data_IF_652252606803
#
_entry.id   IF_652252606803
#
_cell.length_a   1.000
_cell.length_b   1.000
_cell.length_c   1.000
_cell.angle_alpha   90.00
_cell.angle_beta   90.00
_cell.angle_gamma   90.00
#
_symmetry.space_group_name_H-M   'P 1'
#
loop_
_entity.id
_entity.type
_entity.pdbx_description
1 polymer ?
#
# COMPACT_ATOMS: atom_id res chain seq x y z
N UNK A 1 11.39 -12.52 -15.59
CA UNK A 1 9.97 -12.76 -14.88
C UNK A 1 10.17 -11.09 -15.05
N UNK A 2 8.39 -11.00 -15.07
CA UNK A 2 8.17 -9.50 -15.33
C UNK A 2 7.41 -9.00 -13.81
N UNK A 3 7.98 -7.89 -13.11
CA UNK A 3 7.57 -7.66 -12.14
C UNK A 3 7.44 -6.10 -11.98
N UNK A 4 6.03 -6.08 -11.78
CA UNK A 4 5.47 -4.56 -11.39
C UNK A 4 6.04 -3.64 -10.10
N UNK A 5 5.88 -2.59 -10.33
CA UNK A 5 6.20 -1.70 -9.16
C UNK A 5 5.03 -0.81 -9.41
N UNK A 6 3.59 -0.82 -7.90
CA UNK A 6 3.05 0.19 -7.88
C UNK A 6 3.82 1.43 -7.13
N UNK A 7 3.84 2.47 -7.42
CA UNK A 7 4.62 3.33 -7.41
C UNK A 7 5.85 3.70 -7.39
N UNK A 8 6.40 5.34 -8.06
CA UNK A 8 7.73 5.12 -8.37
C UNK A 8 8.44 6.26 -7.21
N UNK A 9 7.92 6.16 -6.62
CA UNK A 9 9.32 6.99 -5.17
C UNK A 9 10.65 6.88 -5.29
N UNK A 10 10.82 7.37 -3.57
CA UNK A 10 12.25 7.11 -3.38
C UNK A 10 12.49 5.28 -3.10
N UNK A 11 11.66 4.98 -2.46
CA UNK A 11 11.73 2.98 -1.96
C UNK A 11 11.72 2.37 -3.65
N UNK A 12 10.48 3.29 -4.00
CA UNK A 12 10.91 2.53 -5.74
C UNK A 12 11.47 2.81 -6.45
N UNK A 13 12.50 3.74 -6.21
CA UNK A 13 13.96 3.88 -6.80
C UNK A 13 14.96 2.74 -6.82
N UNK A 14 14.85 2.93 -4.61
CA UNK A 14 15.92 2.08 -4.26
C UNK A 14 15.51 0.55 -4.76
N UNK A 15 14.33 -0.19 -4.63
CA UNK A 15 13.69 -1.56 -4.91
C UNK A 15 14.31 -1.61 -6.67
N UNK A 16 14.40 -0.64 -7.34
CA UNK A 16 14.67 -1.02 -8.86
C UNK A 16 15.87 -1.10 -8.62
N UNK A 17 17.02 -0.17 -7.80
CA UNK A 17 18.38 -0.44 -7.72
C UNK A 17 18.51 -2.28 -7.45
N UNK A 18 18.19 -2.59 -6.54
CA UNK A 18 18.55 -3.88 -5.92
C UNK A 18 17.97 -4.75 -6.89
N UNK A 19 16.70 -4.71 -7.95
CA UNK A 19 16.64 -5.48 -9.00
C UNK A 19 17.62 -5.65 -9.90
N UNK A 20 18.33 -4.73 -10.18
CA UNK A 20 19.38 -4.48 -11.28
C UNK A 20 20.09 -6.11 -11.23
N UNK A 21 20.59 -6.82 -9.57
CA UNK A 21 21.20 -7.69 -9.64
C UNK A 21 20.32 -9.02 -9.85
N UNK A 22 19.02 -8.64 -10.47
CA UNK A 22 18.51 -10.05 -10.81
C UNK A 22 18.09 -10.37 -12.16
N UNK A 23 18.16 -11.29 -12.49
CA UNK A 23 17.46 -11.56 -14.24
C UNK A 23 15.59 -11.18 -14.51
N UNK A 24 14.89 -9.93 -13.57
CA UNK A 24 13.83 -9.76 -14.13
C UNK A 24 13.42 -8.81 -14.98
N UNK A 25 12.77 -8.46 -15.54
CA UNK A 25 12.02 -6.86 -16.18
C UNK A 25 11.03 -6.45 -15.37
N UNK A 26 11.75 -5.03 -15.36
CA UNK A 26 10.97 -4.21 -14.00
C UNK A 26 10.29 -3.36 -15.15
N UNK A 27 8.67 -3.16 -14.26
CA UNK A 27 7.87 -2.45 -14.63
C UNK A 27 7.45 -1.28 -13.21
N UNK A 28 7.22 0.19 -13.68
CA UNK A 28 6.73 0.91 -12.86
C UNK A 28 5.26 1.82 -13.31
N UNK A 29 4.32 1.69 -12.44
CA UNK A 29 2.90 2.55 -12.85
C UNK A 29 3.39 4.00 -11.74
N UNK A 30 2.72 4.64 -12.34
CA UNK A 30 3.13 6.12 -11.18
C UNK A 30 2.07 7.52 -12.13
N UNK A 31 1.81 8.42 -11.11
CA UNK A 31 1.25 9.50 -11.22
C UNK A 31 1.58 10.39 -12.03
N UNK A 32 3.39 10.37 -11.61
CA UNK A 32 4.41 11.81 -11.94
C UNK A 32 5.39 11.11 -13.16
N UNK A 33 5.09 11.52 -14.46
CA UNK A 33 6.39 10.77 -15.63
C UNK A 33 7.98 11.37 -15.02
N UNK A 34 8.15 12.22 -13.49
CA UNK A 34 9.23 12.79 -13.53
C UNK A 34 9.84 11.99 -12.02
N UNK A 35 9.17 10.78 -11.57
CA UNK A 35 9.37 10.06 -10.07
C UNK A 35 10.45 9.80 -10.19
N UNK A 36 11.37 9.44 -9.36
CA UNK A 36 12.78 8.65 -8.91
C UNK A 36 13.00 7.86 -10.02
N UNK A 37 11.82 6.84 -9.52
CA UNK A 37 11.66 5.33 -10.18
C UNK A 37 12.07 5.94 -11.86
N UNK A 38 11.05 6.67 -12.42
CA UNK A 38 11.08 6.26 -13.96
C UNK A 38 12.35 6.10 -15.31
N UNK A 39 13.31 6.92 -14.76
CA UNK A 39 14.55 6.45 -15.51
C UNK A 39 15.02 5.00 -15.33
N UNK A 40 15.07 4.80 -14.26
CA UNK A 40 15.66 3.17 -13.95
C UNK A 40 14.72 1.95 -13.87
N UNK A 41 13.52 2.18 -14.13
CA UNK A 41 12.48 0.72 -14.57
C UNK A 41 12.53 0.80 -16.49
N UNK A 42 12.67 -0.63 -16.62
CA UNK A 42 12.63 -1.36 -18.37
C UNK A 42 11.26 -0.67 -18.74
N UNK A 43 10.14 -0.36 -17.90
CA UNK A 43 9.09 0.14 -18.73
C UNK A 43 8.31 1.30 -17.42
N UNK A 44 7.91 2.40 -17.89
CA UNK A 44 7.32 3.04 -16.97
C UNK A 44 5.78 3.13 -17.87
N UNK A 45 4.74 3.43 -17.18
CA UNK A 45 3.55 3.51 -17.11
C UNK A 45 2.76 4.85 -16.58
N UNK A 46 2.63 5.96 -17.15
CA UNK A 46 1.76 6.72 -16.52
C UNK A 46 0.46 6.50 -16.48
N UNK A 47 0.24 7.02 -15.24
CA UNK A 47 -1.14 6.60 -14.78
C UNK A 47 -1.03 6.07 -12.74
N UNK A 48 -2.62 6.54 -12.41
CA UNK A 48 -3.24 6.28 -11.11
C UNK A 48 -2.81 4.99 -10.40
N UNK A 49 -2.30 4.90 -9.95
CA UNK A 49 -2.13 3.65 -8.87
C UNK A 49 -3.35 3.58 -7.67
N UNK A 50 -4.25 4.80 -7.20
CA UNK A 50 -5.52 4.20 -7.03
C UNK A 50 -6.65 4.11 -7.87
N UNK A 51 -7.00 3.98 -8.93
CA UNK A 51 -7.50 3.98 -10.26
C UNK A 51 -6.91 2.34 -10.20
N UNK A 52 -8.68 1.75 -10.45
CA UNK A 52 -9.23 0.00 -10.44
C UNK A 52 -8.74 0.16 -11.66
N UNK A 53 -8.80 0.51 -13.03
CA UNK A 53 -8.41 0.46 -14.14
C UNK A 53 -6.85 0.55 -14.67
N UNK A 54 -6.32 1.62 -14.06
CA UNK A 54 -4.95 2.08 -14.00
C UNK A 54 -4.17 0.96 -13.53
N UNK A 55 -4.12 0.26 -12.65
CA UNK A 55 -3.62 -0.98 -11.84
C UNK A 55 -4.06 -2.21 -12.69
N UNK A 56 -5.53 -2.53 -12.85
CA UNK A 56 -5.69 -3.54 -13.51
C UNK A 56 -4.91 -4.36 -14.67
N UNK A 57 -5.31 -2.93 -15.81
CA UNK A 57 -4.41 -3.47 -17.06
C UNK A 57 -2.66 -3.19 -16.85
N UNK A 58 -2.54 -2.26 -16.25
CA UNK A 58 -1.25 -2.52 -15.91
C UNK A 58 -0.39 -3.62 -15.44
N UNK A 59 -1.29 -4.74 -14.26
CA UNK A 59 -0.90 -5.81 -13.24
C UNK A 59 -1.22 -7.10 -14.35
N UNK A 60 -2.24 -7.34 -15.09
CA UNK A 60 -2.66 -8.23 -15.87
C UNK A 60 -1.61 -9.13 -17.03
N UNK A 61 -0.88 -8.19 -17.39
CA UNK A 61 0.33 -8.89 -18.27
C UNK A 61 1.79 -8.99 -17.51
N UNK A 62 1.52 -9.29 -16.20
CA UNK A 62 2.76 -9.09 -15.05
C UNK A 62 2.88 -10.85 -14.45
N UNK A 63 3.93 -11.26 -14.13
CA UNK A 63 3.92 -12.09 -13.17
C UNK A 63 3.80 -12.22 -12.05
N UNK A 64 4.44 -11.03 -11.11
CA UNK A 64 4.35 -10.55 -10.04
C UNK A 64 4.02 -8.83 -10.19
N UNK A 65 3.79 -8.77 -9.18
CA UNK A 65 3.53 -6.92 -8.39
C UNK A 65 3.74 -6.78 -7.07
N UNK A 66 3.93 -5.81 -6.77
CA UNK A 66 4.56 -5.50 -5.93
C UNK A 66 3.74 -3.75 -5.51
N UNK A 67 3.89 -3.03 -4.10
CA UNK A 67 3.24 -1.79 -3.88
C UNK A 67 4.67 -1.04 -3.66
N UNK A 68 4.96 0.07 -3.62
CA UNK A 68 6.29 1.20 -3.16
C UNK A 68 5.73 1.50 -1.69
N UNK A 69 4.13 2.31 -1.92
CA UNK A 69 3.06 2.92 -1.04
C UNK A 69 2.01 1.96 -1.08
N UNK A 70 1.17 2.05 0.33
CA UNK A 70 -0.02 1.79 0.56
C UNK A 70 -1.27 2.39 0.19
N UNK A 71 -1.19 3.14 -0.74
CA UNK A 71 -2.34 3.89 -1.10
C UNK A 71 -2.67 3.34 -2.83
N UNK A 72 -2.81 2.02 -2.57
CA UNK A 72 -2.74 1.85 -3.64
C UNK A 72 -4.48 1.22 -3.86
N UNK A 73 -5.06 0.70 -5.65
CA UNK A 73 -6.24 0.22 -5.13
C UNK A 73 -6.35 -1.06 -4.58
N UNK A 74 -7.23 -1.62 -3.72
CA UNK A 74 -7.11 -3.05 -3.20
C UNK A 74 -8.10 -3.85 -4.16
N UNK A 75 -9.18 -3.11 -4.63
CA UNK A 75 -9.94 -3.95 -5.19
C UNK A 75 -9.03 -5.06 -6.74
N UNK A 76 -8.47 -3.55 -7.25
CA UNK A 76 -7.56 -3.82 -8.69
C UNK A 76 -6.87 -4.95 -8.19
N UNK A 77 -5.96 -4.97 -6.85
CA UNK A 77 -4.83 -6.15 -6.20
C UNK A 77 -5.58 -7.67 -6.28
N UNK A 78 -6.80 -7.17 -5.58
CA UNK A 78 -7.73 -8.76 -5.17
C UNK A 78 -8.10 -9.69 -6.69
N UNK A 79 -8.53 -8.60 -7.65
CA UNK A 79 -8.67 -8.73 -8.74
C UNK A 79 -7.55 -9.94 -9.56
N UNK A 80 -6.48 -9.18 -9.59
CA UNK A 80 -5.36 -9.25 -9.88
C UNK A 80 -4.81 -11.07 -9.44
N UNK A 81 -4.62 -10.64 -8.17
CA UNK A 81 -4.14 -12.06 -7.36
C UNK A 81 -5.73 -13.46 -8.04
N UNK A 82 -6.68 -12.74 -7.77
CA UNK A 82 -7.45 -14.27 -8.20
C UNK A 82 -7.34 -14.83 -10.19
N UNK A 83 -6.91 -13.74 -10.67
CA UNK A 83 -6.22 -14.04 -12.10
C UNK A 83 -5.21 -14.66 -12.10
N UNK A 84 -4.79 -15.13 -10.63
CA UNK A 84 -2.79 -15.83 -10.80
C UNK A 84 -1.94 -14.76 -11.35
N UNK A 85 -2.08 -13.32 -11.04
CA UNK A 85 -0.53 -12.61 -10.36
C UNK A 85 -0.44 -12.82 -9.26
N UNK A 86 0.86 -12.68 -8.97
CA UNK A 86 1.18 -13.19 -8.06
C UNK A 86 1.61 -11.61 -7.11
N UNK A 87 0.56 -11.29 -6.17
CA UNK A 87 0.81 -9.60 -5.43
C UNK A 87 1.38 -9.90 -3.82
N UNK A 88 2.38 -8.84 -4.09
CA UNK A 88 3.01 -9.06 -2.56
C UNK A 88 3.09 -7.58 -2.43
N UNK A 89 2.88 -7.29 -1.09
CA UNK A 89 2.04 -7.87 0.28
C UNK A 89 0.75 -8.27 -0.49
N UNK A 90 0.15 -9.55 -0.15
CA UNK A 90 -1.06 -9.97 -0.17
C UNK A 90 -2.16 -8.60 -0.04
N UNK A 91 -3.21 -8.56 -0.82
CA UNK A 91 -4.05 -7.47 -0.99
C UNK A 91 -4.70 -7.70 0.33
N UNK A 92 -4.92 -8.43 1.23
CA UNK A 92 -5.50 -8.45 2.48
C UNK A 92 -4.57 -8.23 3.53
N UNK A 93 -3.22 -8.16 3.23
CA UNK A 93 -2.55 -7.31 3.91
C UNK A 93 -2.38 -6.30 3.67
N UNK A 94 -2.56 -5.70 2.62
CA UNK A 94 -2.72 -4.15 2.24
C UNK A 94 -3.57 -3.76 2.93
N UNK A 95 -4.88 -4.43 2.83
CA UNK A 95 -6.26 -4.00 3.34
C UNK A 95 -5.77 -3.57 4.67
N UNK A 96 -5.12 -4.23 5.55
CA UNK A 96 -5.45 -4.34 7.24
C UNK A 96 -4.68 -2.75 7.08
N UNK A 97 -3.52 -3.21 6.63
CA UNK A 97 -2.13 -1.68 6.57
C UNK A 97 -2.67 -0.48 6.14
N UNK A 98 -3.71 -0.19 5.26
CA UNK A 98 -4.32 1.12 4.82
C UNK A 98 -5.04 1.81 6.09
N UNK A 99 -5.72 0.90 6.68
CA UNK A 99 -6.75 0.88 8.08
C UNK A 99 -6.35 0.97 9.35
N UNK A 100 -6.02 1.89 9.99
CA UNK A 100 -5.69 1.91 11.28
C UNK A 100 -6.62 1.08 12.33
N UNK A 101 -7.77 1.53 11.99
CA UNK A 101 -8.65 0.44 13.00
C UNK A 101 -8.17 -0.82 12.80
N UNK A 102 -8.46 -1.56 11.34
CA UNK A 102 -8.17 -2.60 11.29
C UNK A 102 -7.10 -3.41 11.68
N UNK A 103 -5.75 -2.55 11.68
CA UNK A 103 -4.52 -2.82 11.76
C UNK A 103 -4.41 -2.81 13.14
N UNK A 104 -5.19 -2.12 13.91
CA UNK A 104 -5.16 -1.99 15.67
C UNK A 104 -6.37 -3.73 16.29
N UNK A 105 -7.28 -3.85 15.87
CA UNK A 105 -8.24 -5.03 15.79
C UNK A 105 -7.35 -6.13 15.61
N UNK A 106 -6.55 -6.32 14.72
CA UNK A 106 -5.86 -7.30 13.90
C UNK A 106 -4.49 -8.20 15.41
N UNK A 107 -4.02 -6.50 15.88
CA UNK A 107 -2.83 -6.90 16.70
C UNK A 107 -3.60 -7.58 17.81
N UNK A 108 -4.62 -6.85 18.26
CA UNK A 108 -5.25 -6.96 19.69
C UNK A 108 -5.67 -8.76 19.18
N UNK A 109 -6.50 -9.27 18.16
CA UNK A 109 -7.04 -10.38 18.04
C UNK A 109 -5.84 -11.66 18.04
N UNK A 110 -4.82 -10.86 17.83
CA UNK A 110 -3.68 -11.88 17.44
C UNK A 110 -2.59 -11.82 18.45
N UNK A 111 -2.67 -11.10 19.81
CA UNK A 111 -2.19 -10.91 20.95
C UNK A 111 -1.25 -10.43 20.31
N UNK A 112 -0.78 -9.80 19.80
CA UNK A 112 0.54 -9.18 18.87
C UNK A 112 0.52 -7.79 20.18
N UNK A 113 1.56 -7.38 20.36
CA UNK A 113 2.02 -6.54 21.33
C UNK A 113 2.08 -4.65 20.50
N UNK A 114 1.21 -4.24 21.34
CA UNK A 114 0.87 -2.46 20.71
C UNK A 114 0.47 -1.78 21.66
N UNK A 115 0.66 -0.24 21.54
CA UNK A 115 0.28 0.45 22.34
C UNK A 115 -1.27 0.57 22.52
N UNK A 116 -1.77 0.92 23.79
CA UNK A 116 -2.96 1.14 24.13
C UNK A 116 -3.86 1.98 23.26
N UNK A 117 -5.03 1.53 22.77
CA UNK A 117 -5.88 2.49 21.96
C UNK A 117 -7.29 2.45 22.28
N UNK A 118 -8.34 2.97 21.93
CA UNK A 118 -9.48 3.00 21.83
C UNK A 118 -9.62 3.76 20.51
N UNK A 119 -11.47 3.33 20.13
CA UNK A 119 -11.69 3.60 18.92
C UNK A 119 -12.63 4.32 18.94
N UNK A 120 -13.00 5.23 18.55
CA UNK A 120 -14.21 6.81 18.26
C UNK A 120 -14.47 6.85 16.86
N UNK A 121 -15.84 6.85 17.16
CA UNK A 121 -16.52 6.83 15.70
C UNK A 121 -17.30 8.45 15.74
N UNK A 122 -18.19 9.21 17.05
CA UNK A 122 -18.36 10.28 17.44
C UNK A 122 -17.38 10.92 17.90
N UNK A 123 -17.41 12.24 18.34
CA UNK A 123 -17.01 13.10 19.30
C UNK A 123 -17.48 12.73 20.91
N UNK A 124 -18.57 12.58 20.71
CA UNK A 124 -19.12 12.19 22.19
C UNK A 124 -18.20 10.73 22.83
N UNK A 125 -18.08 10.11 21.77
CA UNK A 125 -17.00 9.18 22.53
C UNK A 125 -15.77 9.40 23.23
N UNK A 126 -15.35 10.41 22.78
CA UNK A 126 -13.87 10.92 23.60
C UNK A 126 -14.55 11.05 25.07
N UNK A 127 -15.30 11.77 25.46
CA UNK A 127 -16.02 12.72 26.77
C UNK A 127 -15.97 10.93 27.18
N UNK A 128 -16.09 9.64 27.08
CA UNK A 128 -16.03 8.41 27.70
C UNK A 128 -14.83 8.23 27.57
N UNK A 129 -13.38 8.66 27.50
CA UNK A 129 -11.90 8.29 27.56
C UNK A 129 -11.16 8.97 27.86
N UNK A 130 -11.55 10.50 28.26
CA UNK A 130 -10.93 11.54 29.06
C UNK A 130 -9.76 11.02 29.82
N UNK A 131 -9.77 9.63 30.63
CA UNK A 131 -8.92 9.37 31.26
C UNK A 131 -7.84 8.66 30.43
N UNK A 132 -7.50 8.48 29.42
CA UNK A 132 -6.75 7.77 28.41
C UNK A 132 -5.67 9.22 27.79
N UNK A 133 -6.16 10.55 28.27
CA UNK A 133 -5.43 11.61 27.75
C UNK A 133 -4.26 11.74 28.65
N UNK A 134 -2.91 12.07 28.00
CA UNK A 134 -2.91 12.47 26.43
C UNK A 134 -2.62 11.78 25.82
N UNK A 135 -3.20 11.10 24.67
CA UNK A 135 -3.41 10.55 23.37
C UNK A 135 -3.13 11.71 22.12
N UNK A 136 -2.74 10.45 21.18
CA UNK A 136 -2.52 11.47 19.58
C UNK A 136 -4.16 10.26 19.05
N UNK A 137 -4.67 11.49 18.80
CA UNK A 137 -6.01 10.84 17.75
C UNK A 137 -5.30 10.92 16.36
N UNK A 138 -6.05 9.84 15.38
CA UNK A 138 -5.53 9.20 14.48
C UNK A 138 -6.87 8.91 13.35
N UNK A 139 -6.72 9.53 12.07
CA UNK A 139 -7.34 9.01 11.15
C UNK A 139 -7.35 7.76 10.94
N UNK A 140 -8.57 6.64 11.06
CA UNK A 140 -8.26 5.50 10.24
C UNK A 140 -7.63 5.05 9.00
N UNK A 141 -7.99 5.94 8.04
CA UNK A 141 -7.05 5.62 6.78
C UNK A 141 -6.65 7.25 6.45
N UNK A 142 -5.31 7.50 5.94
CA UNK A 142 -5.06 8.28 5.31
C UNK A 142 -4.47 9.39 6.86
N UNK A 143 -4.02 10.53 6.73
CA UNK A 143 -3.83 11.07 7.68
C UNK A 143 -2.04 10.83 7.85
N UNK A 144 -1.34 11.18 6.80
CA UNK A 144 0.15 10.87 6.90
C UNK A 144 0.89 12.63 7.21
N UNK A 145 0.05 13.30 7.29
CA UNK A 145 0.80 14.84 7.01
C UNK A 145 0.26 15.79 8.64
N UNK A 146 -0.01 15.08 9.32
CA UNK A 146 -0.42 15.40 10.63
C UNK A 146 -1.48 16.51 10.80
#
# INVERSE_FOLDING_TARGET
MKVGILGGGQLGRMLLQAAANYDVTTYVLENDAHCPAAHLCHHFTLGNIQDFDSVYNFGKQLDALTIEIEAVNVEALEKLEQEGVKVYPTPAAIRIIKNKILQKEFYQKNEIPTSEFHITQHQSDLLQHIAFLPAVHKLGEGGYDG
#
